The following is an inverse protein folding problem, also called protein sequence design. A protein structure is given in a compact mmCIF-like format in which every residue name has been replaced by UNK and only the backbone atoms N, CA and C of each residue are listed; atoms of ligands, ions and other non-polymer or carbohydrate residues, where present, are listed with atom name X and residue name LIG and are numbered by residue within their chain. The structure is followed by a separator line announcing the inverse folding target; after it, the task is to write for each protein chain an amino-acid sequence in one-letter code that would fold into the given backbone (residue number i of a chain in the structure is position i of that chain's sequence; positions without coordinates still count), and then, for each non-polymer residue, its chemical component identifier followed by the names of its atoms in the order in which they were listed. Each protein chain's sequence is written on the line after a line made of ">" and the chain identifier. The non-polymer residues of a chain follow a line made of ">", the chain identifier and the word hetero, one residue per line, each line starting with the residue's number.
data_IF_223758715357
#
_entry.id   IF_223758715357
#
_cell.length_a   1.000
_cell.length_b   1.000
_cell.length_c   1.000
_cell.angle_alpha   90.00
_cell.angle_beta   90.00
_cell.angle_gamma   90.00
#
_symmetry.space_group_name_H-M   'P 1'
#
loop_
_entity.id
_entity.type
_entity.pdbx_description
1 polymer ?
#
# COMPACT_ATOMS: atom_id res chain seq x y z
N UNK A 1 -18.62 7.98 66.53
CA UNK A 1 -19.92 8.67 66.12
C UNK A 1 -19.53 9.65 64.96
N UNK A 2 -19.06 9.30 63.59
CA UNK A 2 -19.12 10.37 62.65
C UNK A 2 -19.85 9.41 61.59
N UNK A 3 -20.62 10.35 61.04
CA UNK A 3 -21.56 9.91 59.59
C UNK A 3 -21.01 10.11 58.45
N UNK A 4 -20.45 9.55 57.43
CA UNK A 4 -20.26 8.88 56.44
C UNK A 4 -21.51 9.12 55.40
N UNK A 5 -21.52 10.53 54.84
CA UNK A 5 -22.62 10.84 53.77
C UNK A 5 -22.48 10.42 52.35
N UNK A 6 -22.86 9.11 51.68
CA UNK A 6 -22.51 8.86 50.55
C UNK A 6 -23.82 10.02 49.51
N UNK A 7 -22.72 10.57 48.76
CA UNK A 7 -23.45 11.49 47.79
C UNK A 7 -23.37 10.81 46.65
N UNK A 8 -24.65 10.21 46.26
CA UNK A 8 -24.75 9.37 44.62
C UNK A 8 -24.87 10.78 43.97
N UNK A 9 -23.96 10.81 42.89
CA UNK A 9 -23.10 11.70 41.86
C UNK A 9 -24.27 10.70 40.35
N UNK A 10 -25.07 11.47 40.41
CA UNK A 10 -26.18 10.66 39.22
C UNK A 10 -25.51 11.37 38.01
N UNK A 11 -24.56 10.91 36.66
CA UNK A 11 -23.98 11.49 35.83
C UNK A 11 -25.56 10.69 34.86
N UNK A 12 -25.74 11.93 34.50
CA UNK A 12 -26.75 11.40 33.21
C UNK A 12 -25.76 12.07 32.27
N UNK A 13 -25.73 10.39 31.40
CA UNK A 13 -24.96 10.25 30.53
C UNK A 13 -25.36 11.13 29.32
N UNK A 14 -25.72 12.69 28.71
CA UNK A 14 -25.97 13.08 27.32
C UNK A 14 -25.42 12.32 25.94
N UNK A 15 -26.27 10.78 25.81
CA UNK A 15 -25.57 10.28 24.62
C UNK A 15 -26.00 11.26 23.23
N UNK A 16 -25.32 12.23 22.70
CA UNK A 16 -25.43 13.22 22.17
C UNK A 16 -24.80 12.41 20.86
N UNK A 17 -26.12 11.74 20.28
CA UNK A 17 -25.72 10.87 18.75
C UNK A 17 -25.85 11.74 18.01
N UNK A 18 -24.34 11.72 17.03
CA UNK A 18 -24.16 12.50 16.02
C UNK A 18 -24.90 12.14 14.93
N UNK A 19 -26.08 12.83 15.41
CA UNK A 19 -26.54 12.84 13.66
C UNK A 19 -25.91 13.15 12.89
N UNK A 20 -25.35 12.30 12.05
CA UNK A 20 -24.40 12.82 10.86
C UNK A 20 -25.26 13.31 9.69
N UNK A 21 -25.15 14.82 9.64
CA UNK A 21 -26.06 15.80 8.56
C UNK A 21 -25.68 14.64 7.19
N UNK A 22 -26.34 14.42 6.72
CA UNK A 22 -26.76 13.91 5.19
C UNK A 22 -25.89 15.35 4.33
N UNK A 23 -24.11 14.72 3.86
CA UNK A 23 -24.05 16.24 2.86
C UNK A 23 -24.18 15.94 1.90
N UNK A 24 -24.56 17.07 1.05
CA UNK A 24 -24.73 17.35 -0.19
C UNK A 24 -23.66 17.47 -0.98
N UNK A 25 -23.13 16.70 -1.92
CA UNK A 25 -21.95 16.48 -2.83
C UNK A 25 -22.83 17.12 -4.13
N UNK A 26 -21.94 18.22 -4.75
CA UNK A 26 -21.95 18.67 -6.03
C UNK A 26 -20.87 18.24 -6.60
N UNK A 27 -20.26 17.76 -7.74
CA UNK A 27 -18.52 17.67 -7.96
C UNK A 27 -18.89 17.78 -9.43
N UNK A 28 -18.08 17.93 -10.33
CA UNK A 28 -17.33 17.65 -11.60
C UNK A 28 -16.47 16.28 -11.07
N UNK A 29 -16.17 15.37 -12.66
CA UNK A 29 -15.38 14.30 -12.69
C UNK A 29 -14.06 14.50 -12.07
N UNK A 30 -13.63 15.87 -11.80
CA UNK A 30 -12.06 16.40 -11.38
C UNK A 30 -12.10 16.21 -9.85
N UNK A 31 -13.47 17.01 -8.98
CA UNK A 31 -13.31 17.42 -8.19
C UNK A 31 -13.43 15.67 -7.03
N UNK A 32 -13.90 14.77 -7.77
CA UNK A 32 -14.68 13.71 -7.70
C UNK A 32 -13.34 12.66 -7.17
N UNK A 33 -13.01 13.09 -8.37
CA UNK A 33 -11.56 12.14 -8.57
C UNK A 33 -10.15 12.90 -7.03
N UNK A 34 -10.34 14.03 -6.86
CA UNK A 34 -9.77 14.92 -5.85
C UNK A 34 -10.34 14.10 -4.50
N UNK A 35 -11.53 14.30 -4.41
CA UNK A 35 -12.29 13.86 -3.05
C UNK A 35 -11.54 12.41 -3.03
N UNK A 36 -11.86 11.65 -3.93
CA UNK A 36 -11.33 10.27 -3.71
C UNK A 36 -9.85 9.93 -3.03
N UNK A 37 -8.98 10.87 -3.80
CA UNK A 37 -7.93 10.63 -3.40
C UNK A 37 -7.42 11.08 -1.94
N UNK A 38 -8.47 12.01 -1.54
CA UNK A 38 -8.33 12.05 0.06
C UNK A 38 -8.83 10.94 0.71
N UNK A 39 -9.75 10.57 0.46
CA UNK A 39 -10.65 10.22 1.84
C UNK A 39 -10.77 8.26 1.17
N UNK A 40 -10.19 7.48 0.14
CA UNK A 40 -10.02 6.78 -0.16
C UNK A 40 -9.20 5.51 0.79
N UNK A 41 -9.28 4.39 1.44
CA UNK A 41 -8.83 4.07 2.66
C UNK A 41 -7.34 3.81 1.67
N UNK A 42 -7.14 2.97 0.95
CA UNK A 42 -5.75 2.47 0.14
C UNK A 42 -5.05 3.33 0.07
N UNK A 43 -5.04 4.52 -0.40
CA UNK A 43 -4.12 6.02 -0.47
C UNK A 43 -3.96 6.58 0.92
N UNK A 44 -4.64 6.36 2.03
CA UNK A 44 -4.26 6.74 3.65
C UNK A 44 -3.43 5.76 4.35
N UNK A 45 -4.33 4.04 3.49
CA UNK A 45 -3.12 3.31 4.11
C UNK A 45 -1.50 3.70 3.57
N UNK A 46 -1.18 3.98 2.14
CA UNK A 46 -0.32 4.35 1.31
C UNK A 46 0.77 5.72 2.28
N UNK A 47 0.11 6.49 2.97
CA UNK A 47 0.72 7.41 2.90
C UNK A 47 1.23 6.93 4.90
N UNK A 48 0.33 5.84 5.42
CA UNK A 48 0.20 5.37 6.92
C UNK A 48 1.98 4.82 6.58
N UNK A 49 2.30 3.55 5.43
CA UNK A 49 2.98 3.19 4.87
C UNK A 49 4.52 3.71 4.90
N UNK A 50 4.19 5.59 4.49
CA UNK A 50 5.33 6.40 3.86
C UNK A 50 5.70 6.74 5.66
N UNK A 51 4.68 6.61 6.69
CA UNK A 51 5.38 7.08 7.79
C UNK A 51 5.67 5.91 8.76
N UNK A 52 5.26 4.45 8.53
CA UNK A 52 5.73 3.95 8.70
C UNK A 52 7.57 3.28 8.05
N UNK A 53 7.62 3.65 7.32
CA UNK A 53 8.66 3.77 6.37
C UNK A 53 9.85 4.64 6.49
N UNK A 54 9.23 5.96 7.19
CA UNK A 54 10.23 6.76 7.53
C UNK A 54 10.35 6.86 9.63
N UNK A 55 9.71 5.66 10.17
CA UNK A 55 10.15 5.02 11.37
C UNK A 55 11.23 4.15 10.96
N UNK A 56 10.81 3.30 10.18
CA UNK A 56 12.54 1.95 10.09
C UNK A 56 13.21 2.98 9.75
N UNK A 57 13.65 3.92 9.17
CA UNK A 57 14.58 4.76 8.74
C UNK A 57 15.32 5.13 9.76
N UNK A 58 14.09 5.67 10.63
CA UNK A 58 15.09 6.36 12.20
C UNK A 58 15.68 5.07 13.24
N UNK A 59 14.77 4.09 12.92
CA UNK A 59 15.33 2.75 13.32
C UNK A 59 16.57 2.45 12.86
N UNK A 60 17.03 2.44 11.83
CA UNK A 60 18.21 2.14 11.14
C UNK A 60 19.23 3.07 11.41
N UNK A 61 19.22 4.38 11.88
CA UNK A 61 19.75 5.55 12.25
C UNK A 61 20.18 5.22 13.77
N UNK A 62 19.07 4.68 14.51
CA UNK A 62 19.49 4.52 15.60
C UNK A 62 20.35 3.45 15.91
N UNK A 63 20.43 2.58 15.07
CA UNK A 63 21.53 1.60 15.37
C UNK A 63 22.84 1.72 15.08
N UNK A 64 22.93 3.09 14.14
CA UNK A 64 24.61 3.92 13.77
C UNK A 64 24.87 4.75 15.58
N UNK A 65 23.52 4.80 16.31
CA UNK A 65 23.82 5.58 17.59
C UNK A 65 24.66 5.10 19.16
N UNK A 66 25.06 5.68 20.04
CA UNK A 66 25.11 4.76 21.18
C UNK A 66 24.16 3.85 21.67
N UNK A 67 24.59 2.97 21.88
CA UNK A 67 23.65 1.65 22.67
C UNK A 67 24.10 1.76 24.25
N UNK A 68 23.05 1.75 25.11
CA UNK A 68 23.72 1.84 26.90
C UNK A 68 22.45 0.60 27.17
N UNK A 69 22.66 -0.51 27.70
CA UNK A 69 22.19 -1.47 28.19
C UNK A 69 22.96 -1.99 29.61
N UNK A 70 21.82 -1.92 30.48
CA UNK A 70 21.80 -2.31 32.07
C UNK A 70 21.59 -3.42 31.80
N UNK A 71 22.21 -4.75 33.16
CA UNK A 71 22.25 -5.78 33.16
C UNK A 71 22.67 -5.89 34.51
N UNK A 72 21.35 -7.25 35.05
CA UNK A 72 21.74 -8.30 36.08
C UNK A 72 21.39 -9.02 36.19
N UNK A 73 22.48 -10.35 36.46
CA UNK A 73 22.97 -11.33 36.93
C UNK A 73 23.26 -11.82 38.08
N UNK A 74 22.39 -12.98 38.92
CA UNK A 74 22.73 -13.99 39.49
C UNK A 74 23.01 -15.59 39.41
N UNK A 75 24.25 -16.19 39.46
CA UNK A 75 24.36 -17.11 39.38
C UNK A 75 24.50 -18.22 40.26
N UNK A 76 23.72 -19.50 40.27
CA UNK A 76 24.81 -20.08 41.13
C UNK A 76 25.62 -21.69 40.50
N UNK A 77 26.62 -21.68 41.50
CA UNK A 77 27.39 -22.65 40.63
C UNK A 77 26.93 -24.05 42.12
N UNK A 78 26.30 -25.01 41.52
CA UNK A 78 26.31 -25.95 42.09
C UNK A 78 27.63 -27.27 42.60
N UNK A 79 28.26 -26.76 41.58
CA UNK A 79 30.01 -27.96 41.62
C UNK A 79 30.78 -26.40 40.95
N UNK A 80 31.36 -25.74 41.70
CA UNK A 80 32.57 -25.01 41.93
C UNK A 80 34.14 -25.55 40.35
N UNK A 81 34.06 -24.81 39.56
CA UNK A 81 35.20 -25.14 38.14
C UNK A 81 36.30 -24.96 39.13
N UNK A 82 37.29 -26.61 38.88
CA UNK A 82 38.62 -27.24 38.92
C UNK A 82 39.14 -26.64 38.46
N UNK A 83 40.11 -25.60 38.34
CA UNK A 83 41.19 -24.71 37.69
C UNK A 83 42.71 -25.83 38.87
N UNK A 84 43.06 -26.54 37.42
CA UNK A 84 44.84 -27.28 37.81
C UNK A 84 45.83 -26.36 37.72
N UNK A 85 46.45 -25.93 39.10
CA UNK A 85 47.51 -25.16 39.09
C UNK A 85 48.88 -25.92 39.33
N UNK A 86 49.95 -24.90 38.56
CA UNK A 86 51.06 -25.83 38.89
C UNK A 86 51.59 -26.02 40.29
N UNK A 87 52.17 -26.32 40.62
CA UNK A 87 52.72 -26.27 42.37
C UNK A 87 53.93 -25.38 42.30
N UNK A 88 53.74 -24.52 41.99
CA UNK A 88 54.42 -23.03 42.98
C UNK A 88 54.92 -22.67 44.18
N UNK A 89 54.64 -24.02 44.76
CA UNK A 89 55.21 -23.70 45.98
C UNK A 89 55.42 -24.38 46.87
N UNK A 90 56.21 -25.72 46.39
CA UNK A 90 57.14 -26.36 46.84
C UNK A 90 58.15 -25.95 45.80
N UNK A 91 58.46 -25.73 44.91
CA UNK A 91 59.40 -24.87 44.23
C UNK A 91 60.32 -24.09 44.98
N UNK A 92 59.36 -23.59 45.69
CA UNK A 92 59.67 -21.73 46.73
C UNK A 92 59.76 -22.47 48.18
N UNK A 93 59.91 -23.38 48.59
CA UNK A 93 59.93 -23.86 49.61
C UNK A 93 61.13 -24.71 49.94
N UNK A 94 61.26 -25.17 48.78
CA UNK A 94 62.46 -26.02 48.83
C UNK A 94 63.78 -25.15 48.51
N UNK A 95 63.26 -23.91 47.65
CA UNK A 95 64.24 -22.69 46.82
C UNK A 95 65.19 -22.38 48.87
N UNK A 96 63.82 -21.88 49.37
CA UNK A 96 64.00 -20.74 50.56
C UNK A 96 64.95 -21.96 51.59
N UNK A 97 64.63 -23.00 51.77
CA UNK A 97 65.52 -24.41 52.84
C UNK A 97 67.19 -24.36 51.81
N UNK A 98 66.82 -24.53 51.06
CA UNK A 98 68.63 -24.70 50.16
C UNK A 98 69.25 -23.64 50.50
N UNK A 99 68.37 -22.78 50.29
CA UNK A 99 68.97 -21.16 50.08
C UNK A 99 69.81 -20.97 51.94
N UNK A 100 69.19 -21.81 52.85
CA UNK A 100 69.74 -20.87 54.36
C UNK A 100 69.87 -22.43 54.98
N UNK A 101 70.72 -23.12 54.18
CA UNK A 101 71.71 -24.51 54.39
C UNK A 101 70.81 -25.50 55.00
N UNK A 102 69.31 -25.44 55.61
CA UNK A 102 68.36 -26.71 55.95
C UNK A 102 68.96 -28.05 55.64
N UNK A 103 69.31 -28.58 56.65
CA UNK A 103 69.37 -30.08 56.56
C UNK A 103 68.04 -31.07 57.05
N UNK A 104 68.29 -32.45 56.06
CA UNK A 104 67.03 -33.03 56.30
C UNK A 104 67.14 -34.21 58.37
N UNK A 105 66.45 -34.87 58.50
CA UNK A 105 66.54 -35.31 60.02
C UNK A 105 67.80 -36.22 59.76
N UNK A 106 68.45 -36.63 58.46
CA UNK A 106 69.74 -37.46 57.97
C UNK A 106 71.03 -36.99 58.43
N UNK A 107 70.61 -35.23 58.07
CA UNK A 107 71.76 -34.78 58.31
C UNK A 107 71.92 -34.17 56.72
N UNK A 108 71.52 -34.68 55.46
CA UNK A 108 71.92 -34.62 54.42
C UNK A 108 71.67 -33.26 53.83
N UNK A 109 72.02 -32.26 53.15
CA UNK A 109 71.63 -31.24 52.29
C UNK A 109 69.81 -31.44 51.46
N UNK A 110 69.12 -30.42 52.05
CA UNK A 110 68.16 -30.65 50.89
C UNK A 110 68.14 -29.78 49.90
N UNK A 111 67.81 -30.81 48.76
CA UNK A 111 67.81 -30.54 47.21
C UNK A 111 66.58 -30.81 46.65
N UNK A 112 66.11 -29.33 45.60
CA UNK A 112 64.70 -29.37 44.93
C UNK A 112 64.76 -30.69 43.81
N UNK A 113 63.55 -31.30 44.44
CA UNK A 113 63.70 -32.37 43.12
C UNK A 113 63.45 -32.23 41.81
N UNK A 114 63.98 -33.12 41.55
CA UNK A 114 64.00 -32.74 39.57
C UNK A 114 63.47 -33.77 38.94
N UNK A 115 61.68 -33.10 39.60
CA UNK A 115 60.17 -33.30 39.25
C UNK A 115 59.63 -32.85 38.24
N UNK A 116 58.84 -33.65 37.03
CA UNK A 116 57.91 -32.68 36.32
C UNK A 116 57.48 -31.82 37.25
N UNK A 117 56.85 -30.40 36.37
CA UNK A 117 56.21 -29.54 37.31
C UNK A 117 54.58 -30.36 37.66
N UNK A 118 54.38 -30.55 39.02
CA UNK A 118 53.18 -31.60 40.00
C UNK A 118 51.88 -29.75 39.27
N UNK A 119 50.76 -30.56 38.79
CA UNK A 119 49.73 -29.91 39.13
C UNK A 119 48.74 -30.44 40.08
N UNK A 120 48.51 -29.65 41.12
CA UNK A 120 47.19 -29.94 42.05
C UNK A 120 45.71 -28.90 41.49
N UNK A 121 44.80 -30.24 42.00
CA UNK A 121 43.78 -29.36 41.72
C UNK A 121 43.02 -28.31 42.52
N UNK A 122 42.71 -27.10 42.39
CA UNK A 122 42.54 -26.54 43.10
C UNK A 122 41.03 -25.78 43.05
N UNK A 123 39.91 -25.09 43.68
CA UNK A 123 38.68 -24.65 43.11
C UNK A 123 38.33 -23.52 44.07
N UNK A 124 39.02 -22.63 42.91
CA UNK A 124 38.68 -20.72 43.31
C UNK A 124 37.17 -20.19 42.81
N UNK A 125 36.79 -19.81 43.74
CA UNK A 125 35.32 -19.11 43.55
C UNK A 125 34.53 -19.49 44.63
N UNK A 126 33.31 -18.82 44.50
CA UNK A 126 32.38 -19.11 45.53
C UNK A 126 30.60 -19.37 44.93
N UNK A 127 29.81 -20.39 45.41
CA UNK A 127 28.67 -20.68 45.22
C UNK A 127 27.90 -19.60 44.24
N UNK A 128 27.97 -18.24 45.05
CA UNK A 128 26.76 -17.37 44.24
C UNK A 128 27.94 -16.33 43.75
N UNK A 129 27.76 -15.98 42.45
CA UNK A 129 28.11 -14.63 41.81
C UNK A 129 26.76 -13.56 41.21
N UNK A 130 26.80 -12.31 42.20
CA UNK A 130 26.28 -11.76 41.20
C UNK A 130 26.47 -10.11 40.75
N UNK A 131 26.24 -9.86 39.48
CA UNK A 131 26.98 -8.66 39.06
C UNK A 131 25.84 -7.82 38.72
N UNK A 132 25.46 -6.48 38.85
CA UNK A 132 25.06 -5.38 38.16
C UNK A 132 25.92 -4.61 37.31
N UNK A 133 25.22 -3.99 36.29
CA UNK A 133 26.16 -2.99 35.43
C UNK A 133 25.34 -2.48 34.41
N UNK A 134 26.43 -1.37 33.44
CA UNK A 134 26.00 -0.97 32.36
C UNK A 134 27.07 -0.97 31.38
N UNK A 135 26.73 -1.39 30.20
CA UNK A 135 27.41 -1.39 28.98
C UNK A 135 27.02 -0.71 28.04
N UNK A 136 28.10 0.31 27.74
CA UNK A 136 27.80 1.25 26.23
C UNK A 136 28.41 0.78 25.55
N UNK A 137 27.89 0.55 24.10
CA UNK A 137 28.48 0.00 22.88
C UNK A 137 28.24 1.48 21.79
N UNK A 138 29.33 1.39 21.07
CA UNK A 138 29.08 2.43 20.14
C UNK A 138 29.86 1.79 18.44
N UNK A 139 29.02 1.55 17.43
CA UNK A 139 29.64 1.01 15.76
C UNK A 139 30.59 2.43 15.77
N UNK A 140 31.67 2.09 15.54
CA UNK A 140 32.23 3.09 14.79
C UNK A 140 32.76 3.12 12.92
N UNK A 141 32.49 1.80 12.91
CA UNK A 141 32.78 1.68 11.63
C UNK A 141 32.39 0.34 10.55
N UNK A 142 31.47 0.91 9.86
CA UNK A 142 30.33 -0.50 9.49
C UNK A 142 30.13 -0.14 7.98
N UNK A 143 30.76 -0.25 7.01
CA UNK A 143 30.43 0.01 5.66
C UNK A 143 29.12 -0.39 5.11
N UNK A 144 28.66 -1.55 5.14
CA UNK A 144 27.57 -1.65 4.72
C UNK A 144 26.49 -0.92 5.58
N UNK A 145 26.45 -0.92 6.26
CA UNK A 145 25.60 0.17 7.23
C UNK A 145 25.25 1.77 6.57
N UNK A 146 26.88 1.95 5.84
CA UNK A 146 26.69 3.68 5.26
C UNK A 146 25.67 3.45 4.03
N UNK A 147 25.70 2.30 3.54
CA UNK A 147 24.81 2.11 2.16
C UNK A 147 23.46 2.02 2.36
N UNK A 148 23.27 1.29 3.45
CA UNK A 148 21.86 1.11 4.35
C UNK A 148 21.17 2.51 4.56
N UNK A 149 21.87 3.07 5.10
CA UNK A 149 21.37 4.43 5.53
C UNK A 149 21.30 5.84 4.38
N UNK A 150 22.22 5.49 3.17
CA UNK A 150 21.88 5.91 1.89
C UNK A 150 20.68 5.34 1.20
N UNK A 151 20.51 3.95 1.38
CA UNK A 151 19.10 3.45 0.57
C UNK A 151 18.22 4.20 1.31
N UNK A 152 17.71 4.79 2.61
CA UNK A 152 16.77 5.37 3.56
C UNK A 152 16.19 6.42 2.57
N UNK A 153 16.49 7.11 1.82
CA UNK A 153 15.68 8.23 0.81
C UNK A 153 14.88 7.48 -0.13
N UNK A 154 15.72 6.25 -0.96
CA UNK A 154 15.43 5.74 -2.05
C UNK A 154 14.36 4.92 -1.57
N UNK A 155 14.09 4.55 -0.50
CA UNK A 155 12.94 3.87 0.88
C UNK A 155 11.92 4.25 0.35
N UNK A 156 11.95 5.89 1.14
CA UNK A 156 10.25 6.81 0.52
C UNK A 156 10.32 7.23 -0.43
N UNK A 157 11.16 7.37 -1.30
CA UNK A 157 11.22 7.81 -2.68
C UNK A 157 9.92 6.24 -3.24
N UNK A 158 10.38 5.13 -2.95
CA UNK A 158 9.73 3.79 -3.62
C UNK A 158 8.20 3.79 -2.75
N UNK A 159 8.37 4.72 -2.11
CA UNK A 159 6.81 4.43 -1.26
C UNK A 159 5.82 5.29 -2.27
N UNK A 160 6.62 6.93 -2.01
CA UNK A 160 5.82 8.09 -3.08
C UNK A 160 5.58 7.77 -4.11
N UNK A 161 6.76 6.74 -5.07
CA UNK A 161 5.84 6.06 -6.03
C UNK A 161 5.24 5.75 -6.18
N UNK A 162 4.85 4.26 -5.52
CA UNK A 162 3.54 3.35 -5.25
C UNK A 162 2.28 4.52 -5.25
N UNK A 163 2.58 5.15 -4.33
CA UNK A 163 1.27 6.36 -3.84
C UNK A 163 1.00 6.83 -5.24
N UNK A 164 1.79 7.32 -6.32
CA UNK A 164 1.52 8.02 -7.48
C UNK A 164 0.90 6.90 -8.14
N UNK A 165 1.64 5.40 -8.46
CA UNK A 165 0.86 4.54 -9.13
C UNK A 165 -0.74 4.43 -8.87
N UNK A 166 -1.29 3.75 -7.61
CA UNK A 166 -2.24 4.09 -7.16
C UNK A 166 -3.52 5.12 -7.67
N UNK A 167 -2.68 6.29 -7.12
CA UNK A 167 -3.55 7.62 -7.00
C UNK A 167 -3.62 7.93 -9.06
N UNK A 168 -3.15 7.37 -9.79
CA UNK A 168 -3.37 7.07 -11.48
C UNK A 168 -4.42 6.36 -11.53
N UNK A 169 -4.69 4.84 -11.29
CA UNK A 169 -5.71 4.07 -10.67
C UNK A 169 -7.09 4.11 -10.22
N UNK A 170 -7.32 4.92 -9.15
CA UNK A 170 -7.89 5.90 -8.41
C UNK A 170 -8.59 6.75 -9.36
N UNK A 171 -8.16 7.30 -9.89
CA UNK A 171 -8.64 8.34 -11.15
C UNK A 171 -9.32 7.89 -12.37
N UNK A 172 -8.58 7.31 -12.73
CA UNK A 172 -9.55 6.12 -13.52
C UNK A 172 -10.40 5.69 -13.70
N UNK A 173 -10.52 5.14 -12.35
CA UNK A 173 -12.04 4.07 -11.81
C UNK A 173 -13.01 5.21 -11.46
N UNK A 174 -12.55 6.08 -10.38
CA UNK A 174 -13.73 7.61 -10.52
C UNK A 174 -13.74 7.37 -11.76
N UNK A 175 -13.29 8.56 -12.67
CA UNK A 175 -13.83 8.59 -14.07
C UNK A 175 -14.67 7.63 -14.64
N UNK A 176 -14.66 6.75 -14.68
CA UNK A 176 -15.27 5.38 -15.22
C UNK A 176 -16.53 5.63 -14.52
N UNK A 177 -16.64 5.28 -13.37
CA UNK A 177 -18.14 4.92 -12.45
C UNK A 177 -18.74 6.37 -12.27
N UNK A 178 -17.93 8.00 -12.75
CA UNK A 178 -18.79 8.57 -13.12
C UNK A 178 -19.46 8.87 -14.30
N UNK A 179 -18.95 8.64 -15.03
CA UNK A 179 -19.27 9.02 -16.80
C UNK A 179 -20.40 7.93 -16.92
N UNK A 180 -20.08 6.59 -16.53
CA UNK A 180 -21.29 5.75 -16.42
C UNK A 180 -22.90 6.20 -15.65
N UNK A 181 -22.70 6.58 -15.10
CA UNK A 181 -23.57 7.17 -13.93
C UNK A 181 -24.43 8.18 -14.60
N UNK A 182 -23.86 9.55 -15.20
CA UNK A 182 -23.86 10.53 -16.14
C UNK A 182 -24.91 9.96 -17.32
N UNK A 183 -24.38 9.20 -18.29
CA UNK A 183 -24.85 8.76 -19.50
C UNK A 183 -26.07 7.63 -19.00
N UNK A 184 -26.19 6.52 -18.15
CA UNK A 184 -27.39 6.28 -17.48
C UNK A 184 -28.42 7.53 -17.21
N UNK A 185 -27.97 8.59 -16.76
CA UNK A 185 -29.05 9.60 -16.14
C UNK A 185 -29.72 10.23 -17.80
N UNK A 186 -28.68 10.89 -18.89
CA UNK A 186 -29.00 10.69 -19.71
C UNK A 186 -29.94 9.72 -20.72
N UNK A 187 -29.67 8.47 -20.62
CA UNK A 187 -30.52 7.82 -21.41
C UNK A 187 -31.90 7.81 -20.76
N UNK A 188 -32.11 7.48 -18.96
CA UNK A 188 -33.14 8.08 -19.09
C UNK A 188 -34.48 8.78 -19.12
N UNK A 189 -33.37 9.68 -19.14
CA UNK A 189 -34.09 11.11 -20.01
C UNK A 189 -34.83 11.22 -20.75
N UNK A 190 -33.75 10.52 -21.75
CA UNK A 190 -34.46 10.25 -23.47
C UNK A 190 -35.19 8.86 -23.33
N UNK A 191 -35.44 8.24 -22.63
CA UNK A 191 -36.41 7.06 -22.47
C UNK A 191 -37.90 7.72 -22.09
N UNK A 192 -37.84 8.34 -21.16
CA UNK A 192 -38.80 9.08 -20.47
C UNK A 192 -39.08 10.15 -21.21
N UNK A 193 -38.71 10.31 -22.13
CA UNK A 193 -39.50 11.06 -23.26
C UNK A 193 -39.89 10.59 -24.65
N UNK A 194 -39.43 9.58 -24.39
CA UNK A 194 -39.86 8.48 -25.62
C UNK A 194 -41.08 8.08 -24.73
N UNK A 195 -41.36 7.30 -23.70
CA UNK A 195 -42.84 6.90 -22.71
C UNK A 195 -43.75 8.13 -23.22
N UNK A 196 -43.61 9.10 -22.76
CA UNK A 196 -44.24 10.53 -22.88
C UNK A 196 -45.21 10.95 -24.11
N UNK A 197 -44.24 10.75 -25.35
CA UNK A 197 -44.60 10.41 -27.07
C UNK A 197 -45.73 9.68 -27.28
N UNK A 198 -45.49 8.42 -26.64
CA UNK A 198 -46.46 7.05 -26.73
C UNK A 198 -47.52 7.02 -25.69
N UNK A 199 -47.59 7.54 -24.37
CA UNK A 199 -48.26 7.99 -23.44
C UNK A 199 -49.63 9.04 -24.42
N UNK A 200 -49.05 9.41 -25.27
CA UNK A 200 -49.98 10.86 -25.79
C UNK A 200 -50.42 10.21 -27.53
N UNK A 201 -49.61 9.43 -28.01
CA UNK A 201 -50.01 8.68 -29.13
C UNK A 201 -51.57 7.53 -28.95
N UNK A 202 -51.37 6.88 -27.40
CA UNK A 202 -52.25 5.87 -27.47
C UNK A 202 -53.41 6.66 -26.39
N UNK A 203 -53.66 7.90 -25.88
CA UNK A 203 -54.57 8.90 -25.96
C UNK A 203 -55.24 9.28 -26.93
N UNK A 204 -54.67 9.66 -27.93
CA UNK A 204 -55.34 9.95 -28.67
C UNK A 204 -56.03 9.02 -30.11
N UNK A 205 -55.32 7.76 -30.15
CA UNK A 205 -56.06 6.40 -30.50
C UNK A 205 -57.53 5.85 -29.94
N UNK A 206 -57.16 5.86 -28.36
CA UNK A 206 -58.17 5.95 -27.84
C UNK A 206 -59.16 7.11 -28.30
N UNK A 207 -59.09 7.88 -28.47
CA UNK A 207 -60.26 9.17 -28.69
C UNK A 207 -60.46 8.74 -30.52
N UNK A 208 -59.71 8.65 -31.50
CA UNK A 208 -60.06 8.13 -32.41
C UNK A 208 -60.96 6.86 -32.81
N UNK A 209 -60.18 5.83 -32.08
CA UNK A 209 -61.07 4.67 -31.81
C UNK A 209 -62.75 4.66 -31.26
N UNK A 210 -63.00 5.74 -30.11
CA UNK A 210 -64.70 6.07 -29.52
C UNK A 210 -65.16 6.44 -30.81
N UNK A 211 -64.76 7.20 -31.77
CA UNK A 211 -65.22 7.94 -32.76
C UNK A 211 -65.26 7.01 -34.09
N UNK A 212 -64.90 5.95 -34.05
CA UNK A 212 -64.83 5.07 -34.76
C UNK A 212 -63.81 5.46 -36.44
N UNK A 213 -62.89 5.86 -35.50
CA UNK A 213 -61.80 6.33 -36.57
C UNK A 213 -59.84 5.62 -36.92
N UNK A 214 -60.17 4.76 -35.84
CA UNK A 214 -58.84 3.87 -35.67
C UNK A 214 -59.82 2.38 -35.15
N UNK A 215 -58.65 1.27 -35.00
CA UNK A 215 -58.66 0.04 -34.58
C UNK A 215 -57.92 -0.91 -33.12
N UNK A 216 -59.34 -1.30 -32.30
CA UNK A 216 -58.10 -1.47 -30.63
C UNK A 216 -57.09 -2.23 -30.87
N UNK A 217 -56.77 -2.54 -31.86
CA UNK A 217 -55.50 -3.47 -32.23
C UNK A 217 -54.13 -2.23 -32.03
N UNK A 218 -54.65 -1.05 -32.34
CA UNK A 218 -53.41 -0.22 -32.59
C UNK A 218 -52.99 0.32 -31.14
N UNK A 219 -54.44 0.40 -30.45
CA UNK A 219 -54.22 0.76 -28.93
C UNK A 219 -53.33 -0.42 -27.78
N UNK A 220 -53.52 -1.55 -28.56
CA UNK A 220 -53.03 -2.75 -27.71
C UNK A 220 -51.34 -2.64 -28.01
N UNK A 221 -51.17 -2.73 -29.36
CA UNK A 221 -49.75 -2.10 -30.04
C UNK A 221 -48.99 -1.47 -29.26
N UNK A 222 -49.80 -0.13 -29.20
CA UNK A 222 -49.11 0.93 -28.32
C UNK A 222 -48.78 0.68 -26.86
N UNK A 223 -50.23 -0.23 -26.15
CA UNK A 223 -49.86 -0.59 -24.92
C UNK A 223 -48.50 -1.25 -24.21
N UNK A 224 -48.62 -2.29 -25.57
CA UNK A 224 -47.41 -2.98 -25.60
C UNK A 224 -45.68 -2.42 -25.65
N UNK A 225 -45.62 -2.02 -26.47
CA UNK A 225 -44.62 -0.48 -26.86
C UNK A 225 -44.05 0.51 -25.24
N UNK A 226 -45.47 0.62 -24.95
CA UNK A 226 -45.45 1.49 -23.77
C UNK A 226 -44.67 0.34 -22.25
N UNK A 227 -45.45 -0.64 -22.09
CA UNK A 227 -44.69 -1.74 -21.12
C UNK A 227 -43.45 -1.76 -21.72
N UNK A 228 -43.11 -2.21 -22.70
CA UNK A 228 -41.40 -2.60 -22.50
C UNK A 228 -40.68 -1.13 -22.58
N UNK A 229 -41.01 0.07 -22.82
CA UNK A 229 -40.11 0.80 -22.53
C UNK A 229 -40.28 1.60 -20.80
N UNK A 230 -41.21 1.06 -20.38
CA UNK A 230 -41.46 1.35 -19.21
C UNK A 230 -40.34 0.41 -17.79
N UNK A 231 -40.56 -0.82 -18.79
CA UNK A 231 -39.59 -1.46 -17.61
C UNK A 231 -38.43 -1.54 -18.02
N UNK A 232 -37.92 -1.19 -19.57
CA UNK A 232 -36.40 -0.84 -19.43
C UNK A 232 -36.07 0.63 -19.03
N UNK A 233 -36.59 1.72 -18.83
CA UNK A 233 -36.74 2.95 -17.91
C UNK A 233 -36.41 2.68 -16.63
N UNK A 234 -37.78 1.68 -16.03
CA UNK A 234 -37.61 1.25 -14.52
C UNK A 234 -35.79 0.36 -14.22
N UNK A 235 -35.46 -0.64 -15.26
CA UNK A 235 -34.30 -1.14 -15.30
C UNK A 235 -33.13 -0.43 -15.41
N UNK A 236 -33.11 0.69 -15.78
CA UNK A 236 -31.63 2.04 -16.30
C UNK A 236 -32.05 2.94 -14.52
N UNK A 237 -33.22 3.08 -14.31
CA UNK A 237 -33.11 3.74 -12.84
C UNK A 237 -32.64 3.01 -12.03
N UNK A 238 -33.01 1.58 -11.55
CA UNK A 238 -32.49 0.90 -11.23
C UNK A 238 -30.62 0.72 -10.77
N UNK A 239 -30.57 0.34 -12.14
CA UNK A 239 -29.07 0.49 -12.72
C UNK A 239 -28.35 1.76 -12.08
N UNK A 240 -28.95 3.06 -12.30
CA UNK A 240 -28.52 4.44 -11.39
C UNK A 240 -28.24 4.04 -10.40
N UNK A 241 -28.89 4.01 -9.73
CA UNK A 241 -29.44 3.83 -7.93
C UNK A 241 -27.83 3.25 -7.86
N UNK A 242 -27.67 1.98 -8.01
CA UNK A 242 -26.78 1.10 -8.28
C UNK A 242 -25.32 1.40 -8.51
N UNK A 243 -25.60 2.42 -9.79
CA UNK A 243 -24.04 3.38 -10.36
C UNK A 243 -23.88 4.11 -8.88
N UNK A 244 -24.76 5.37 -8.66
CA UNK A 244 -24.76 6.29 -7.64
C UNK A 244 -24.11 5.49 -6.29
N UNK A 245 -24.25 4.49 -5.87
CA UNK A 245 -23.73 3.40 -4.72
C UNK A 245 -22.54 3.17 -5.11
N UNK A 246 -21.67 2.40 -5.99
CA UNK A 246 -20.52 2.55 -6.34
C UNK A 246 -19.74 3.45 -6.53
N UNK A 247 -20.33 4.83 -7.24
CA UNK A 247 -19.59 6.04 -7.23
C UNK A 247 -19.04 6.19 -5.31
N UNK A 248 -20.25 6.55 -5.18
CA UNK A 248 -20.06 6.97 -3.39
C UNK A 248 -18.70 5.74 -2.65
N UNK A 249 -18.52 4.58 -2.69
CA UNK A 249 -18.10 3.49 -2.45
C UNK A 249 -16.59 3.98 -3.08
N UNK A 250 -16.76 4.23 -4.35
CA UNK A 250 -15.00 4.44 -5.07
C UNK A 250 -14.06 6.04 -4.18
N UNK A 251 -15.70 6.98 -4.09
CA UNK A 251 -15.22 8.03 -3.39
C UNK A 251 -14.79 8.41 -1.64
N UNK A 252 -15.00 6.88 -1.24
CA UNK A 252 -15.39 6.70 0.38
C UNK A 252 -15.94 7.53 1.06
N UNK A 253 -16.88 8.05 0.65
CA UNK A 253 -18.43 8.73 1.38
C UNK A 253 -19.23 8.12 1.77
N UNK A 254 -20.16 8.44 2.85
CA UNK A 254 -21.61 7.81 3.22
C UNK A 254 -22.58 7.44 1.96
N UNK A 255 -22.87 6.04 2.00
CA UNK A 255 -23.99 5.86 0.98
C UNK A 255 -25.42 6.72 1.85
N UNK A 256 -25.58 7.44 2.61
CA UNK A 256 -26.98 7.90 3.10
C UNK A 256 -26.10 9.53 2.46
N UNK A 257 -25.32 10.19 2.47
CA UNK A 257 -25.14 11.41 1.66
C UNK A 257 -25.53 11.82 -0.25
N UNK A 258 -26.07 12.81 -0.06
CA UNK A 258 -26.62 13.26 -1.82
C UNK A 258 -25.46 13.31 -2.69
N UNK A 259 -25.32 12.91 -3.74
CA UNK A 259 -24.31 12.77 -4.63
C UNK A 259 -25.03 13.67 -5.65
N UNK A 260 -24.69 15.07 -6.42
CA UNK A 260 -25.25 15.14 -7.76
C UNK A 260 -23.66 15.52 -8.61
N UNK A 261 -23.96 14.80 -9.96
CA UNK A 261 -22.95 15.19 -10.92
C UNK A 261 -23.32 16.67 -11.86
N UNK A 262 -22.23 17.20 -11.79
CA UNK A 262 -22.19 18.37 -12.37
C UNK A 262 -21.72 19.13 -14.03
N UNK A 263 -20.88 17.58 -14.39
CA UNK A 263 -20.70 18.22 -16.07
C UNK A 263 -21.65 17.51 -17.02
N UNK A 264 -21.55 18.20 -18.12
CA UNK A 264 -22.09 18.14 -19.34
C UNK A 264 -21.43 17.45 -19.78
N UNK A 265 -22.12 16.96 -20.76
CA UNK A 265 -21.97 15.33 -22.19
C UNK A 265 -21.61 16.30 -22.81
N UNK A 266 -20.99 16.25 -23.52
CA UNK A 266 -20.49 16.80 -25.10
C UNK A 266 -19.34 15.82 -25.63
N UNK A 267 -19.87 15.83 -27.39
CA UNK A 267 -19.04 14.73 -28.16
C UNK A 267 -17.90 15.64 -27.97
N UNK A 268 -17.66 16.31 -28.14
CA UNK A 268 -16.55 17.81 -28.32
C UNK A 268 -15.71 17.34 -27.00
N UNK A 269 -16.21 17.28 -26.29
CA UNK A 269 -15.23 16.67 -24.57
C UNK A 269 -14.40 15.21 -25.55
N UNK A 270 -15.06 14.44 -25.90
CA UNK A 270 -14.15 13.20 -26.00
C UNK A 270 -13.45 13.69 -27.20
N UNK A 271 -13.53 14.54 -28.05
CA UNK A 271 -12.60 14.74 -29.34
C UNK A 271 -11.44 15.31 -29.51
N UNK A 272 -11.64 16.36 -28.03
CA UNK A 272 -10.67 17.08 -28.15
C UNK A 272 -9.30 16.48 -27.79
N UNK A 273 -8.74 15.67 -27.61
CA UNK A 273 -7.68 15.20 -26.96
C UNK A 273 -6.89 13.69 -28.05
N UNK A 274 -7.17 13.87 -29.28
CA UNK A 274 -6.77 12.92 -30.33
C UNK A 274 -5.43 13.58 -31.03
N UNK A 275 -4.73 15.03 -30.59
CA UNK A 275 -3.70 15.62 -31.41
C UNK A 275 -2.24 15.07 -30.81
N UNK A 276 -2.21 14.53 -29.95
CA UNK A 276 -0.93 14.28 -28.85
C UNK A 276 0.08 13.30 -28.53
N UNK A 277 0.08 12.55 -29.87
CA UNK A 277 0.51 10.98 -29.74
C UNK A 277 1.80 10.98 -30.22
N UNK A 278 2.55 12.82 -31.01
CA UNK A 278 3.79 12.63 -31.18
C UNK A 278 4.77 12.76 -29.79
N UNK A 279 4.75 12.45 -28.72
CA UNK A 279 5.88 12.30 -27.79
C UNK A 279 5.22 11.55 -26.56
N UNK A 280 5.40 10.50 -26.41
CA UNK A 280 5.29 9.61 -25.54
C UNK A 280 6.95 9.44 -24.67
N UNK A 281 7.14 9.53 -23.52
CA UNK A 281 8.01 8.97 -23.06
C UNK A 281 7.64 7.91 -21.68
N UNK A 282 8.18 6.43 -21.98
CA UNK A 282 8.26 5.93 -20.80
C UNK A 282 8.40 6.53 -19.44
N UNK A 283 9.12 7.45 -18.92
CA UNK A 283 9.63 8.16 -18.01
C UNK A 283 7.95 8.77 -17.67
N UNK A 284 7.12 8.75 -18.12
CA UNK A 284 5.68 9.41 -18.07
C UNK A 284 4.82 8.50 -17.37
N UNK A 285 5.21 6.75 -17.24
CA UNK A 285 4.45 6.39 -16.68
C UNK A 285 4.91 6.30 -15.31
N UNK A 286 3.91 6.30 -14.07
CA UNK A 286 3.99 6.28 -12.59
C UNK A 286 4.60 4.36 -12.31
N UNK A 287 4.12 3.53 -13.26
CA UNK A 287 4.54 1.89 -13.53
C UNK A 287 5.91 2.16 -13.36
N UNK A 288 6.67 2.65 -14.63
CA UNK A 288 8.09 2.86 -14.95
C UNK A 288 9.27 3.39 -13.88
N UNK A 289 8.22 4.89 -13.45
CA UNK A 289 8.91 5.12 -12.45
C UNK A 289 9.58 4.61 -10.76
N UNK A 290 8.14 3.97 -10.90
CA UNK A 290 8.33 2.89 -9.49
C UNK A 290 9.34 1.76 -9.68
N UNK A 291 9.33 1.21 -11.04
CA UNK A 291 10.54 0.20 -11.11
C UNK A 291 11.73 0.53 -11.13
N UNK A 292 11.69 1.94 -11.68
CA UNK A 292 13.69 3.00 -11.92
C UNK A 292 14.09 3.20 -10.34
N UNK A 293 12.87 3.49 -9.17
CA UNK A 293 13.04 3.00 -7.82
C UNK A 293 13.89 1.95 -7.23
N UNK A 294 13.04 0.83 -7.46
CA UNK A 294 13.31 -0.36 -7.15
C UNK A 294 14.67 -1.16 -7.76
N UNK A 295 14.89 -0.71 -9.10
CA UNK A 295 15.94 -1.00 -9.89
C UNK A 295 16.97 -0.11 -9.03
N UNK A 296 17.20 1.08 -8.70
CA UNK A 296 18.31 1.35 -7.84
C UNK A 296 18.31 0.93 -6.68
N UNK A 297 17.24 0.74 -5.56
CA UNK A 297 17.42 -0.09 -4.12
C UNK A 297 18.06 -1.35 -4.51
N UNK A 298 18.10 -2.25 -5.46
CA UNK A 298 18.58 -3.39 -5.78
C UNK A 298 20.11 -3.17 -5.94
N UNK A 299 20.50 -2.05 -6.88
CA UNK A 299 21.50 -1.81 -7.17
C UNK A 299 22.27 -1.19 -5.65
N UNK A 300 21.54 -0.79 -4.49
CA UNK A 300 22.35 -0.22 -3.40
C UNK A 300 22.79 -1.73 -2.76
N UNK A 301 21.47 -2.53 -2.28
CA UNK A 301 21.68 -4.39 -1.80
C UNK A 301 22.78 -4.69 -2.62
N UNK A 302 23.72 -4.81 -3.70
CA UNK A 302 24.29 -5.23 -4.64
C UNK A 302 25.61 -4.64 -3.82
N UNK A 303 25.73 -2.94 -3.96
CA UNK A 303 26.83 -2.52 -2.88
C UNK A 303 26.98 -2.48 -1.33
N UNK A 304 26.12 -3.04 -0.88
CA UNK A 304 25.85 -3.66 0.84
C UNK A 304 26.32 -4.67 0.55
N UNK A 305 26.15 -5.32 0.22
CA UNK A 305 26.71 -7.07 0.10
C UNK A 305 28.22 -6.87 -0.44
N UNK A 306 28.52 -6.23 -1.46
CA UNK A 306 29.74 -6.26 -1.65
C UNK A 306 31.28 -5.46 -0.28
N UNK A 307 30.44 -4.51 0.45
CA UNK A 307 31.11 -3.56 1.33
C UNK A 307 30.97 -4.94 2.79
N UNK A 308 30.05 -5.79 2.28
CA UNK A 308 30.23 -6.97 3.88
C UNK A 308 31.83 -7.47 4.16
N UNK A 309 32.44 -7.59 3.15
CA UNK A 309 33.76 -8.34 3.29
C UNK A 309 34.99 -6.78 4.07
N UNK A 310 34.52 -6.03 3.89
CA UNK A 310 35.26 -4.83 4.91
C UNK A 310 34.82 -4.90 6.06
N UNK A 311 36.28 -5.22 7.08
CA UNK A 311 36.40 -5.04 7.91
C UNK A 311 34.91 -3.84 9.62
N UNK A 312 34.51 -4.74 10.07
CA UNK A 312 33.47 -3.48 11.20
C UNK A 312 34.17 -3.18 12.42
N UNK A 313 34.58 -2.05 12.86
CA UNK A 313 35.12 -1.76 13.88
C UNK A 313 33.70 -1.02 15.30
N UNK A 314 33.65 -1.41 16.30
CA UNK A 314 32.84 -1.23 17.36
C UNK A 314 33.70 -0.75 18.63
N UNK A 315 33.44 0.07 19.72
CA UNK A 315 33.94 0.31 20.97
C UNK A 315 33.04 0.06 21.62
N UNK A 316 33.31 -0.28 23.33
CA UNK A 316 32.40 -0.77 24.36
C UNK A 316 33.16 -0.02 25.08
N UNK A 317 32.41 0.49 26.39
CA UNK A 317 32.58 0.59 28.02
C UNK A 317 31.87 -0.25 28.52
N UNK A 318 32.62 -1.15 29.32
CA UNK A 318 31.54 -1.83 30.52
C UNK A 318 31.80 -1.24 32.07
N UNK A 319 30.97 -1.31 33.02
CA UNK A 319 30.83 -0.90 34.12
C UNK A 319 30.46 -1.88 35.31
N UNK A 320 30.94 -2.86 35.74
CA UNK A 320 29.81 -3.45 36.55
C UNK A 320 30.31 -3.49 37.65
N UNK A 321 29.72 -3.80 39.15
CA UNK A 321 29.77 -4.47 40.22
C UNK A 321 29.27 -5.62 40.64
N UNK A 322 30.28 -6.22 41.06
CA UNK A 322 30.51 -7.86 41.35
C UNK A 322 30.41 -8.36 42.63
N UNK A 323 29.15 -9.15 43.38
CA UNK A 323 29.46 -9.41 44.39
C UNK A 323 29.58 -10.57 44.28
N UNK A 324 30.51 -11.85 45.51
CA UNK A 324 30.87 -12.75 45.47
C UNK A 324 30.84 -13.35 46.84
N UNK A 325 30.03 -14.35 46.72
CA UNK A 325 29.41 -14.92 48.45
C UNK A 325 29.39 -16.57 48.54
N UNK A 326 28.79 -16.91 49.80
CA UNK A 326 28.34 -18.65 50.16
C UNK A 326 26.93 -18.59 49.63
N UNK A 327 26.28 -17.56 49.97
CA UNK A 327 24.97 -17.08 50.04
C UNK A 327 23.72 -16.59 48.60
N UNK A 328 22.36 -16.70 48.47
CA UNK A 328 22.46 -15.54 47.22
C UNK A 328 22.60 -14.13 48.17
N UNK A 329 23.19 -12.58 47.09
CA UNK A 329 23.22 -11.75 47.85
C UNK A 329 23.27 -10.79 46.59
N UNK A 330 22.12 -11.22 45.71
CA UNK A 330 21.42 -10.09 44.85
C UNK A 330 21.03 -8.75 45.03
N UNK A 331 20.46 -8.75 46.70
CA UNK A 331 20.26 -7.94 46.93
C UNK A 331 20.57 -7.38 48.29
N UNK A 332 21.68 -8.01 48.97
CA UNK A 332 22.96 -7.99 50.35
C UNK A 332 23.34 -6.49 49.70
N UNK A 333 22.55 -5.07 49.63
CA UNK A 333 23.94 -3.90 49.72
C UNK A 333 25.35 -4.20 50.82
N UNK A 334 24.89 -5.18 51.80
CA UNK A 334 25.91 -4.48 53.08
C UNK A 334 27.63 -5.62 53.00
N UNK A 335 26.96 -6.60 51.42
CA UNK A 335 27.95 -7.51 51.06
C UNK A 335 29.11 -6.40 50.05
N UNK A 336 30.38 -6.88 50.23
CA UNK A 336 31.41 -6.41 49.69
C UNK A 336 31.15 -6.45 47.76
N UNK A 337 30.43 -5.29 47.51
CA UNK A 337 30.76 -5.36 45.70
C UNK A 337 31.70 -4.51 45.43
N UNK A 338 32.51 -5.67 44.60
CA UNK A 338 33.41 -5.23 43.48
C UNK A 338 33.44 -4.67 42.58
N UNK A 339 34.09 -3.61 41.79
CA UNK A 339 34.17 -2.62 40.88
C UNK A 339 34.84 -3.47 39.91
N UNK A 340 34.40 -3.60 38.33
CA UNK A 340 35.24 -3.72 37.35
C UNK A 340 34.37 -2.37 36.38
N UNK A 341 35.63 -2.04 35.85
CA UNK A 341 35.87 -0.99 34.51
C UNK A 341 36.70 -1.23 33.30
N UNK A 342 36.00 -1.44 32.47
CA UNK A 342 36.91 -1.64 30.63
C UNK A 342 36.17 -0.77 30.07
N UNK A 343 37.05 -0.55 28.72
CA UNK A 343 37.13 0.00 27.90
C UNK A 343 37.95 -0.56 26.80
N UNK A 344 36.81 -0.72 25.72
CA UNK A 344 38.07 -1.47 24.53
C UNK A 344 37.57 -1.26 23.08
N UNK A 345 38.16 -1.22 22.31
CA UNK A 345 37.97 -1.43 20.58
C UNK A 345 38.04 -2.77 20.36
N UNK A 346 37.00 -3.41 19.53
CA UNK A 346 36.76 -4.47 18.69
C UNK A 346 36.82 -4.67 16.99
N UNK A 347 38.04 -5.02 16.58
CA UNK A 347 37.80 -4.99 15.15
C UNK A 347 37.06 -6.84 14.68
N UNK A 348 36.11 -6.59 14.02
CA UNK A 348 36.16 -8.06 13.40
C UNK A 348 36.35 -7.85 11.78
N UNK A 349 37.23 -8.71 11.59
CA UNK A 349 37.45 -9.06 10.10
C UNK A 349 37.11 -10.48 9.29
N UNK A 350 36.32 -10.64 8.45
CA UNK A 350 36.06 -11.40 8.05
C UNK A 350 36.95 -12.32 7.18
N UNK A 351 37.49 -13.32 7.77
CA UNK A 351 38.94 -13.48 6.56
C UNK A 351 38.29 -14.73 6.16
N UNK A 352 37.22 -16.17 6.36
CA UNK A 352 36.77 -16.94 5.82
C UNK A 352 35.54 -17.17 6.18
N UNK A 353 34.62 -17.37 5.36
CA UNK A 353 32.98 -17.40 5.45
C UNK A 353 32.29 -18.51 5.40
N UNK A 354 32.79 -19.89 4.59
CA UNK A 354 32.42 -20.57 3.39
C UNK A 354 32.01 -20.16 2.26
N UNK A 355 32.28 -19.17 1.73
CA UNK A 355 31.80 -18.33 0.26
C UNK A 355 30.51 -17.40 0.56
N UNK A 356 29.69 -17.48 1.82
CA UNK A 356 28.41 -17.31 1.82
C UNK A 356 28.31 -15.95 1.34
N UNK A 357 29.33 -14.86 1.64
CA UNK A 357 29.32 -13.48 0.95
C UNK A 357 29.18 -13.43 -0.17
N UNK A 358 29.79 -14.03 -1.27
CA UNK A 358 30.29 -14.40 -2.38
C UNK A 358 28.78 -14.99 -2.88
N UNK A 359 27.82 -15.80 -2.16
CA UNK A 359 26.79 -15.80 -2.74
C UNK A 359 26.13 -15.31 -2.34
N UNK A 360 25.91 -14.31 -1.50
CA UNK A 360 24.59 -13.13 -1.25
C UNK A 360 24.85 -12.05 -2.37
N UNK A 361 26.34 -11.86 -2.88
CA UNK A 361 26.46 -10.87 -4.24
C UNK A 361 25.85 -11.91 -5.55
N UNK A 362 26.04 -12.72 -5.15
CA UNK A 362 25.34 -13.36 -6.83
C UNK A 362 23.48 -13.32 -6.49
N UNK A 363 22.93 -13.83 -5.27
CA UNK A 363 21.77 -13.31 -4.90
C UNK A 363 21.28 -11.76 -5.18
N UNK A 364 22.00 -10.53 -4.69
CA UNK A 364 21.80 -9.47 -4.68
C UNK A 364 21.32 -9.03 -6.34
N UNK A 365 22.67 -9.76 -7.28
CA UNK A 365 23.08 -9.06 -8.62
C UNK A 365 22.09 -9.92 -9.61
N UNK A 366 21.12 -11.21 -9.19
CA UNK A 366 20.27 -11.47 -9.92
C UNK A 366 19.32 -11.29 -9.48
N UNK A 367 18.91 -10.46 -8.33
CA UNK A 367 17.57 -9.55 -8.06
C UNK A 367 17.52 -8.56 -8.69
N UNK A 368 18.92 -7.85 -8.83
CA UNK A 368 19.00 -6.38 -10.27
C UNK A 368 18.77 -7.27 -11.29
N UNK A 369 19.38 -8.36 -11.92
CA UNK A 369 19.29 -8.73 -13.60
C UNK A 369 17.43 -9.27 -13.41
N UNK A 370 16.21 -9.39 -12.87
CA UNK A 370 15.52 -9.95 -12.38
C UNK A 370 14.77 -8.64 -12.46
N UNK A 371 14.82 -7.54 -11.55
CA UNK A 371 14.27 -6.00 -11.84
C UNK A 371 14.41 -5.71 -13.24
N UNK A 372 15.53 -5.60 -14.08
CA UNK A 372 15.72 -5.26 -15.66
C UNK A 372 14.80 -5.75 -16.48
N UNK A 373 14.56 -7.45 -16.16
CA UNK A 373 13.71 -8.20 -17.22
C UNK A 373 12.54 -8.07 -16.61
N UNK A 374 11.96 -7.48 -15.55
CA UNK A 374 10.72 -6.94 -15.35
C UNK A 374 10.49 -5.65 -15.90
N UNK A 375 11.44 -4.46 -16.01
CA UNK A 375 11.34 -3.17 -16.84
C UNK A 375 10.94 -3.47 -17.81
N UNK A 376 12.02 -4.51 -18.69
CA UNK A 376 12.14 -4.80 -19.81
C UNK A 376 10.11 -5.15 -20.61
N UNK A 377 9.72 -6.45 -19.88
CA UNK A 377 8.89 -6.82 -19.89
C UNK A 377 7.22 -5.49 -19.63
N UNK A 378 7.41 -4.93 -19.07
CA UNK A 378 6.73 -3.67 -18.68
C UNK A 378 6.69 -2.80 -19.55
N UNK A 379 7.77 -2.30 -20.12
CA UNK A 379 8.01 -1.44 -21.26
C UNK A 379 7.35 -2.21 -22.85
N UNK A 380 7.11 -3.46 -22.96
CA UNK A 380 6.52 -4.38 -24.16
C UNK A 380 5.15 -4.47 -23.35
N UNK A 381 4.49 -4.51 -22.35
CA UNK A 381 3.40 -4.09 -22.14
C UNK A 381 2.43 -2.75 -22.09
N UNK A 382 3.60 -1.77 -22.01
CA UNK A 382 3.11 -0.31 -21.83
C UNK A 382 2.93 -0.18 -23.72
N UNK A 383 3.85 -0.38 -24.49
CA UNK A 383 4.12 -0.60 -26.17
C UNK A 383 2.59 -1.29 -26.76
N UNK A 384 2.20 -2.81 -26.23
CA UNK A 384 0.82 -2.75 -26.29
C UNK A 384 -0.45 -2.35 -26.17
N UNK A 385 -0.37 -1.71 -24.81
CA UNK A 385 -1.60 -1.04 -24.38
C UNK A 385 -1.55 0.45 -25.14
N UNK A 386 -0.52 0.74 -25.49
CA UNK A 386 -0.73 2.14 -26.12
C UNK A 386 -1.32 2.19 -27.84
N UNK A 387 -0.94 0.96 -28.66
CA UNK A 387 -1.24 0.68 -29.96
C UNK A 387 -3.07 -0.29 -29.60
N UNK A 388 -3.21 -0.77 -28.60
CA UNK A 388 -4.23 -1.25 -28.14
C UNK A 388 -5.24 -0.19 -28.19
N UNK A 389 -4.87 0.74 -27.17
CA UNK A 389 -5.61 2.18 -27.18
C UNK A 389 -5.80 2.74 -27.77
N UNK A 390 -5.21 3.16 -28.71
CA UNK A 390 -5.27 4.00 -29.75
C UNK A 390 -6.14 3.36 -30.60
N UNK A 391 -5.80 2.22 -31.40
CA UNK A 391 -6.96 1.58 -32.17
C UNK A 391 -8.33 1.40 -31.81
N UNK A 392 -8.27 1.34 -30.45
CA UNK A 392 -9.68 0.93 -29.75
C UNK A 392 -9.85 2.38 -29.72
N UNK A 393 -9.30 3.65 -29.30
CA UNK A 393 -10.17 4.70 -29.07
C UNK A 393 -10.93 5.70 -30.37
N UNK A 394 -9.82 5.65 -31.52
CA UNK A 394 -9.88 5.96 -33.34
C UNK A 394 -11.54 5.45 -33.65
N UNK A 395 -11.13 3.74 -33.46
CA UNK A 395 -12.68 2.98 -33.76
C UNK A 395 -13.80 3.74 -32.51
N UNK A 396 -13.79 3.30 -31.47
CA UNK A 396 -14.88 3.89 -30.53
C UNK A 396 -15.55 5.39 -31.08
N UNK A 397 -14.51 6.26 -31.30
CA UNK A 397 -14.52 7.66 -31.79
C UNK A 397 -15.61 7.63 -33.10
N UNK A 398 -14.88 6.85 -34.25
CA UNK A 398 -15.51 6.56 -35.41
C UNK A 398 -17.05 5.86 -35.36
N UNK A 399 -17.41 4.97 -34.71
CA UNK A 399 -18.26 4.57 -34.47
C UNK A 399 -19.52 5.49 -33.41
N UNK A 400 -19.02 6.21 -32.44
CA UNK A 400 -19.57 7.43 -32.02
C UNK A 400 -20.19 8.43 -33.34
N UNK A 401 -19.60 9.17 -34.07
CA UNK A 401 -20.15 9.70 -35.19
C UNK A 401 -20.59 9.25 -35.82
N UNK A 402 -20.99 7.85 -36.24
CA UNK A 402 -21.98 7.25 -37.36
C UNK A 402 -23.38 7.12 -36.38
N UNK A 403 -22.86 6.84 -35.17
CA UNK A 403 -24.26 6.40 -34.36
C UNK A 403 -24.77 7.81 -33.69
N UNK A 404 -24.33 9.20 -33.36
CA UNK A 404 -24.36 10.30 -33.47
C UNK A 404 -25.48 10.89 -35.16
N UNK A 405 -25.06 10.69 -36.09
CA UNK A 405 -26.00 10.80 -37.30
C UNK A 405 -27.29 9.56 -37.12
N UNK A 406 -26.87 8.62 -36.97
CA UNK A 406 -27.75 7.57 -36.54
C UNK A 406 -29.36 8.04 -35.89
N UNK A 407 -28.65 8.42 -35.18
CA UNK A 407 -30.10 9.36 -33.94
C UNK A 407 -30.87 10.34 -34.86
N UNK A 408 -29.62 11.64 -35.77
CA UNK A 408 -30.37 12.50 -35.56
C UNK A 408 -31.12 12.22 -37.35
N UNK A 409 -30.92 11.02 -38.19
CA UNK A 409 -31.25 10.51 -39.30
C UNK A 409 -32.69 9.68 -38.73
N UNK A 410 -32.75 8.83 -37.59
CA UNK A 410 -33.79 8.20 -37.01
C UNK A 410 -34.83 8.85 -36.21
N UNK A 411 -34.56 10.35 -35.86
CA UNK A 411 -35.33 11.29 -35.82
C UNK A 411 -35.76 11.74 -36.33
N UNK A 412 -35.25 12.09 -37.70
CA UNK A 412 -35.70 12.71 -38.50
C UNK A 412 -37.20 11.81 -39.33
N UNK A 413 -37.00 10.68 -39.36
CA UNK A 413 -37.32 9.75 -39.55
C UNK A 413 -38.59 9.55 -39.20
N UNK A 414 -39.01 9.42 -37.73
CA UNK A 414 -39.79 9.64 -36.55
C UNK A 414 -40.82 10.45 -36.83
N UNK A 415 -40.75 11.79 -37.05
CA UNK A 415 -40.83 13.15 -36.74
C UNK A 415 -41.76 13.59 -37.97
N UNK A 416 -40.91 12.47 -39.17
CA UNK A 416 -41.87 13.08 -40.71
C UNK A 416 -42.69 11.35 -40.55
N UNK A 417 -42.69 10.41 -40.49
CA UNK A 417 -43.75 9.32 -40.20
C UNK A 417 -44.86 10.09 -39.34
N UNK A 418 -44.75 10.38 -38.54
CA UNK A 418 -45.67 11.43 -37.32
C UNK A 418 -46.45 12.43 -38.07
N UNK A 419 -46.04 13.00 -38.59
CA UNK A 419 -46.58 14.07 -39.52
C UNK A 419 -47.64 13.17 -40.48
N UNK A 420 -47.15 12.81 -41.27
CA UNK A 420 -48.41 11.69 -42.39
C UNK A 420 -49.54 10.85 -41.19
N UNK A 421 -49.11 10.31 -40.27
CA UNK A 421 -50.00 9.52 -39.42
C UNK A 421 -51.28 10.93 -38.75
N UNK A 422 -50.47 12.32 -38.42
CA UNK A 422 -51.64 13.20 -37.91
C UNK A 422 -52.27 14.02 -39.00
N UNK A 423 -51.56 13.19 -40.60
CA UNK A 423 -52.77 13.88 -41.70
C UNK A 423 -53.54 12.80 -42.52
N UNK A 424 -53.51 11.60 -41.67
CA UNK A 424 -54.53 10.58 -41.91
C UNK A 424 -53.69 9.51 -43.49
N UNK A 425 -52.38 10.12 -43.72
CA UNK A 425 -51.69 9.65 -44.47
C UNK A 425 -50.79 8.26 -44.45
N UNK A 426 -50.44 8.12 -43.19
CA UNK A 426 -49.96 7.03 -42.45
C UNK A 426 -50.22 5.98 -41.36
N UNK A 427 -50.01 4.82 -41.09
CA UNK A 427 -50.67 4.13 -40.27
C UNK A 427 -49.72 3.79 -39.19
N UNK A 428 -50.32 3.50 -38.11
CA UNK A 428 -49.92 3.93 -36.98
C UNK A 428 -49.26 2.46 -36.63
N UNK A 429 -48.80 1.64 -37.63
CA UNK A 429 -47.85 0.25 -37.46
C UNK A 429 -46.60 1.53 -37.85
N UNK A 430 -46.71 1.47 -38.81
CA UNK A 430 -45.66 2.47 -39.38
C UNK A 430 -44.58 3.64 -38.38
N UNK A 431 -45.62 4.43 -37.41
CA UNK A 431 -45.36 5.46 -36.21
C UNK A 431 -44.52 4.73 -34.89
N UNK A 432 -45.34 3.04 -34.74
CA UNK A 432 -44.68 2.48 -33.64
C UNK A 432 -43.41 1.83 -34.19
N UNK A 433 -43.06 1.51 -35.24
CA UNK A 433 -41.89 1.27 -36.30
C UNK A 433 -40.66 2.07 -36.14
N UNK A 434 -40.81 3.21 -36.80
CA UNK A 434 -40.25 4.09 -36.29
C UNK A 434 -39.78 4.76 -34.95
N UNK A 435 -40.55 4.49 -34.36
CA UNK A 435 -40.10 4.98 -32.24
C UNK A 435 -38.98 3.94 -32.11
N UNK A 436 -39.47 2.83 -32.22
CA UNK A 436 -38.90 1.67 -32.45
C UNK A 436 -37.19 1.76 -32.88
N UNK A 437 -37.55 2.21 -34.11
CA UNK A 437 -35.79 2.61 -34.80
C UNK A 437 -35.03 4.04 -34.04
N UNK A 438 -35.95 4.50 -33.51
CA UNK A 438 -35.04 5.98 -32.69
C UNK A 438 -34.48 5.52 -31.34
N UNK A 439 -35.57 4.55 -31.15
CA UNK A 439 -34.94 4.12 -29.28
C UNK A 439 -33.86 3.24 -29.72
N UNK A 440 -33.52 2.48 -30.92
CA UNK A 440 -32.19 1.53 -30.58
C UNK A 440 -31.56 2.29 -31.34
N UNK A 441 -31.77 3.20 -32.19
CA UNK A 441 -30.49 4.23 -32.58
C UNK A 441 -29.92 5.38 -31.28
N UNK A 442 -30.79 5.48 -30.41
CA UNK A 442 -30.33 6.21 -29.28
C UNK A 442 -29.99 5.55 -28.42
N UNK A 443 -29.85 3.90 -27.98
CA UNK A 443 -29.66 3.17 -27.50
C UNK A 443 -28.14 3.21 -27.76
N UNK A 444 -27.92 2.63 -28.70
CA UNK A 444 -26.70 2.61 -29.66
C UNK A 444 -25.66 3.76 -29.59
N UNK A 445 -26.31 4.86 -29.72
CA UNK A 445 -25.41 6.69 -29.51
C UNK A 445 -25.19 5.92 -27.85
N UNK A 446 -25.43 6.17 -26.94
CA UNK A 446 -25.47 5.94 -25.63
C UNK A 446 -24.73 4.93 -25.08
N UNK A 447 -24.58 3.90 -25.66
CA UNK A 447 -23.30 2.78 -25.77
C UNK A 447 -22.14 2.85 -25.97
N UNK A 448 -22.08 3.79 -27.79
CA UNK A 448 -21.16 3.94 -28.24
C UNK A 448 -20.22 5.52 -27.74
N UNK A 449 -21.15 6.13 -26.88
CA UNK A 449 -20.59 7.51 -25.93
C UNK A 449 -19.55 7.21 -24.90
N UNK A 450 -20.90 5.99 -24.29
CA UNK A 450 -19.76 5.43 -22.95
C UNK A 450 -18.50 4.61 -23.47
N UNK A 451 -18.83 4.06 -24.59
CA UNK A 451 -17.02 3.14 -25.17
C UNK A 451 -16.38 4.22 -25.24
N UNK A 452 -16.64 5.37 -26.32
CA UNK A 452 -15.99 6.32 -26.72
C UNK A 452 -15.15 7.37 -25.18
N UNK A 453 -15.58 7.76 -24.10
CA UNK A 453 -15.51 7.68 -22.97
C UNK A 453 -14.53 7.02 -22.23
N UNK A 454 -14.78 5.54 -22.08
CA UNK A 454 -13.74 4.79 -21.86
C UNK A 454 -12.57 4.49 -22.39
N UNK A 455 -12.85 4.30 -23.80
CA UNK A 455 -11.66 3.93 -24.81
C UNK A 455 -10.35 5.66 -24.51
N UNK A 456 -11.04 6.94 -24.15
CA UNK A 456 -10.42 8.01 -23.58
C UNK A 456 -9.48 7.66 -22.60
N UNK A 457 -10.36 7.73 -21.45
CA UNK A 457 -9.61 7.20 -20.49
C UNK A 457 -8.73 6.64 -20.49
N UNK A 458 -8.90 5.40 -21.19
CA UNK A 458 -7.69 4.07 -21.39
C UNK A 458 -6.36 4.57 -22.21
N UNK A 459 -6.98 5.10 -23.00
CA UNK A 459 -5.66 5.95 -23.63
C UNK A 459 -4.95 6.91 -22.74
N UNK A 460 -5.63 8.01 -22.27
CA UNK A 460 -5.03 8.80 -21.39
C UNK A 460 -4.16 7.98 -20.36
N UNK A 461 -4.30 7.02 -19.76
CA UNK A 461 -3.48 6.38 -19.19
C UNK A 461 -2.75 5.72 -19.56
N UNK A 462 -2.59 5.11 -20.56
CA UNK A 462 -1.62 4.32 -21.85
C UNK A 462 -0.17 5.29 -22.05
N UNK A 463 -0.64 6.87 -21.99
CA UNK A 463 0.07 8.13 -22.12
C UNK A 463 0.81 8.28 -21.17
N UNK A 464 0.09 7.88 -19.73
CA UNK A 464 0.55 8.65 -18.23
C UNK A 464 0.19 10.31 -18.35
N UNK A 465 -1.18 10.41 -18.88
CA UNK A 465 -1.20 11.74 -18.59
C UNK A 465 -2.93 11.33 -18.16
N UNK A 466 -3.22 11.18 -16.66
CA UNK A 466 -4.36 10.55 -15.90
C UNK A 466 -3.92 12.03 -14.46
#
# INVERSE_FOLDING_TARGET
>A
MNRWAFTIFSSAVLLFGTANAQQKYKLTVRQAAELALKNVTEIKNLQIDRELQMAKNKEYTAQAMPQVNGSVQSQHFFSIPVTLLPDFISPSVYKVLTDNGVRNGSGSPISTPNSKPQYFPAQFGVPWQSSAGIQFQQLLFQPDLFIALKARKKAIDYTDANIKVMEDSIKSNVARAYYSVLIAEKRKKYLDASINRLDKLKSDQEKLYKNGFAEHLDIDKTQVTLNNLSTTSTQIEKLIEIGYASLKFSLAIDQADTLVLSDTLSVDLVKKDLLEMSNFNYNDRKEIQLLNVVKELQGLDVKRNKLSYIPTLTTYYSYSRNALGQKFNLFNFADKWYKTSLWGINMSVPIFDGGQKAQRIKQANLNLQKTNNTIDNVQRAIDLQLKASSIIFKNSLSSLDMQEKNVVLAEKVYNTTKKKYEQGLGSSFELLQTESELENAASNYFQSLYDAINARISYNRALGKL
#
